data_IF_169861214073
#
_entry.id   IF_169861214073
#
_cell.length_a   1.000
_cell.length_b   1.000
_cell.length_c   1.000
_cell.angle_alpha   90.00
_cell.angle_beta   90.00
_cell.angle_gamma   90.00
#
_symmetry.space_group_name_H-M   'P 1'
#
loop_
_entity.id
_entity.type
_entity.pdbx_description
1 polymer ?
#
# COMPACT_ATOMS: atom_id res chain seq x y z
N UNK A 1 47.40 -3.05 58.20
CA UNK A 1 47.26 -2.79 56.81
C UNK A 1 46.19 -4.05 56.12
N UNK A 2 45.60 -4.70 57.07
CA UNK A 2 44.31 -5.38 56.70
C UNK A 2 43.14 -4.51 56.66
N UNK A 3 42.95 -4.09 57.61
CA UNK A 3 41.59 -3.35 58.01
C UNK A 3 41.46 -2.28 56.82
N UNK A 4 42.28 -1.70 56.75
CA UNK A 4 42.16 -0.65 55.61
C UNK A 4 41.78 -1.20 54.21
N UNK A 5 42.00 -2.22 53.63
CA UNK A 5 41.70 -3.07 52.72
C UNK A 5 40.51 -3.38 52.63
N UNK A 6 39.86 -4.23 54.13
CA UNK A 6 38.44 -4.35 53.93
C UNK A 6 37.69 -3.40 53.97
N UNK A 7 37.99 -2.12 54.67
CA UNK A 7 37.24 -1.00 54.70
C UNK A 7 36.95 -0.01 53.03
N UNK A 8 37.65 -0.60 52.65
CA UNK A 8 38.02 0.12 51.01
C UNK A 8 36.79 -0.60 50.17
N UNK A 9 36.91 -2.49 50.57
CA UNK A 9 36.19 -2.66 49.58
C UNK A 9 34.55 -2.88 49.93
N UNK A 10 34.67 -2.28 51.78
CA UNK A 10 32.91 -2.72 51.58
C UNK A 10 32.36 -1.33 51.15
N UNK A 11 32.88 -0.06 50.98
CA UNK A 11 33.15 1.46 50.59
C UNK A 11 32.53 1.16 48.78
N UNK A 12 33.40 0.39 48.20
CA UNK A 12 33.33 0.19 47.37
C UNK A 12 32.13 -0.78 46.26
N UNK A 13 31.99 -1.76 47.41
CA UNK A 13 30.88 -2.65 47.57
C UNK A 13 29.53 -1.81 47.58
N UNK A 14 28.99 -0.79 48.92
CA UNK A 14 27.91 0.54 48.58
C UNK A 14 28.17 0.69 47.50
N UNK A 15 28.87 1.15 46.76
CA UNK A 15 28.74 2.53 45.83
C UNK A 15 28.44 1.47 44.76
N UNK A 16 29.14 0.09 44.27
CA UNK A 16 28.36 -0.91 43.47
C UNK A 16 27.25 -1.30 44.03
N UNK A 17 26.44 -1.42 44.31
CA UNK A 17 24.93 -1.54 45.01
C UNK A 17 24.15 -0.30 44.57
N UNK A 18 24.91 0.78 44.83
CA UNK A 18 23.90 2.03 44.85
C UNK A 18 23.61 2.56 43.74
N UNK A 19 24.84 2.09 42.20
CA UNK A 19 24.94 2.32 41.18
C UNK A 19 24.39 1.34 40.72
N UNK A 20 23.88 -0.12 40.75
CA UNK A 20 23.57 -0.66 40.33
C UNK A 20 22.06 -0.23 40.15
N UNK A 21 21.47 -0.35 41.60
CA UNK A 21 20.08 0.30 42.14
C UNK A 21 19.60 1.60 41.09
N UNK A 22 20.47 2.19 41.09
CA UNK A 22 19.76 3.41 39.66
C UNK A 22 19.98 3.27 38.51
N UNK A 23 20.73 2.15 38.06
CA UNK A 23 20.56 2.09 36.63
C UNK A 23 19.37 0.76 36.65
N UNK A 24 19.17 0.00 37.27
CA UNK A 24 17.64 -0.70 37.20
C UNK A 24 16.45 0.10 37.45
N UNK A 25 16.74 1.07 38.34
CA UNK A 25 15.44 2.14 38.47
C UNK A 25 15.06 2.99 36.96
N UNK A 26 16.35 3.63 36.69
CA UNK A 26 16.20 4.35 35.27
C UNK A 26 16.27 3.02 33.86
N UNK A 27 16.68 1.77 34.34
CA UNK A 27 15.95 0.82 32.90
C UNK A 27 14.22 0.73 33.25
N UNK A 28 14.17 0.83 34.33
CA UNK A 28 12.29 0.69 34.42
C UNK A 28 11.59 1.70 33.99
N UNK A 29 12.09 2.82 33.94
CA UNK A 29 11.51 4.11 34.12
C UNK A 29 11.38 4.10 32.01
N UNK A 30 12.92 3.86 31.29
CA UNK A 30 12.92 3.71 30.13
C UNK A 30 11.69 2.97 29.63
N UNK A 31 11.80 1.31 30.43
CA UNK A 31 10.90 0.37 29.62
C UNK A 31 9.46 1.40 29.46
N UNK A 32 8.69 1.61 30.55
CA UNK A 32 7.75 2.32 31.30
C UNK A 32 8.15 3.62 30.14
N UNK A 33 8.42 4.08 29.69
CA UNK A 33 8.30 5.57 28.86
C UNK A 33 8.15 4.74 27.38
N UNK A 34 8.92 3.19 27.08
CA UNK A 34 8.79 3.25 25.75
C UNK A 34 7.35 2.52 25.72
N UNK A 35 6.50 1.78 26.86
CA UNK A 35 5.25 1.23 26.08
C UNK A 35 4.18 2.38 26.64
N UNK A 36 4.23 3.08 26.91
CA UNK A 36 3.59 3.85 27.06
C UNK A 36 3.60 5.12 25.57
N UNK A 37 4.94 5.26 25.03
CA UNK A 37 4.93 5.25 24.04
C UNK A 37 4.54 4.60 22.30
N UNK A 38 4.33 3.19 22.84
CA UNK A 38 4.11 2.33 21.90
C UNK A 38 2.50 2.45 21.95
N UNK A 39 1.90 2.70 22.98
CA UNK A 39 0.47 2.60 23.13
C UNK A 39 -0.31 4.09 22.59
N UNK A 40 0.61 4.91 22.54
CA UNK A 40 -0.03 6.52 22.19
C UNK A 40 0.43 6.67 20.95
N UNK A 41 1.47 5.50 20.40
CA UNK A 41 1.61 5.21 18.88
C UNK A 41 0.65 4.55 17.93
N UNK A 42 0.20 3.64 18.77
CA UNK A 42 -1.22 2.84 18.46
C UNK A 42 -2.39 3.57 18.02
N UNK A 43 -2.16 4.19 19.57
CA UNK A 43 -3.68 5.34 19.24
C UNK A 43 -3.60 6.18 18.52
N UNK A 44 -2.61 6.78 17.98
CA UNK A 44 -2.47 7.88 16.63
C UNK A 44 -2.24 7.48 15.38
N UNK A 45 -1.83 5.75 14.98
CA UNK A 45 -2.43 5.43 14.08
C UNK A 45 -3.56 4.81 13.96
N UNK A 46 -4.58 4.42 15.04
CA UNK A 46 -5.67 4.43 14.89
C UNK A 46 -6.51 5.45 14.44
N UNK A 47 -6.13 6.62 15.19
CA UNK A 47 -6.39 8.26 14.77
C UNK A 47 -6.11 8.34 13.25
N UNK A 48 -5.33 8.01 13.02
CA UNK A 48 -4.64 8.33 11.30
C UNK A 48 -5.61 7.57 10.23
N UNK A 49 -6.03 6.73 10.83
CA UNK A 49 -6.72 5.69 9.98
C UNK A 49 -8.46 6.00 9.93
N UNK A 50 -8.44 7.03 10.66
CA UNK A 50 -9.70 7.78 11.06
C UNK A 50 -10.26 9.25 10.50
N UNK A 51 -8.48 9.79 10.55
CA UNK A 51 -8.72 11.33 9.58
C UNK A 51 -7.28 11.50 8.88
N UNK A 52 -7.21 11.94 7.57
CA UNK A 52 -8.81 12.60 6.99
C UNK A 52 -7.89 13.92 6.30
N UNK A 53 -6.91 13.32 5.39
CA UNK A 53 -7.23 13.68 3.96
C UNK A 53 -7.99 13.09 2.43
N UNK A 54 -8.29 11.73 3.79
CA UNK A 54 -9.20 10.55 2.25
C UNK A 54 -10.50 10.97 2.44
N UNK A 55 -10.84 12.29 3.65
CA UNK A 55 -12.74 12.43 4.28
C UNK A 55 -13.33 13.18 3.02
N UNK A 56 -12.57 14.11 2.32
CA UNK A 56 -13.30 15.18 1.30
C UNK A 56 -13.19 14.08 -0.08
N UNK A 57 -12.04 13.70 -0.29
CA UNK A 57 -11.59 12.59 -1.54
C UNK A 57 -12.54 11.73 -1.74
N UNK A 58 -13.07 11.33 -0.70
CA UNK A 58 -13.87 9.61 -0.76
C UNK A 58 -15.34 10.25 -0.82
N UNK A 59 -15.57 11.43 -0.29
CA UNK A 59 -16.64 11.74 -0.46
C UNK A 59 -17.07 12.57 -1.94
N UNK A 60 -16.27 13.28 -2.19
CA UNK A 60 -16.33 13.61 -3.75
C UNK A 60 -15.98 12.47 -4.62
N UNK A 61 -15.72 11.58 -4.75
CA UNK A 61 -15.57 10.09 -4.95
C UNK A 61 -16.72 9.85 -5.21
N UNK A 62 -17.43 9.37 -4.37
CA UNK A 62 -18.98 8.71 -4.29
C UNK A 62 -19.90 9.39 -4.93
N UNK A 63 -19.71 11.07 -4.64
CA UNK A 63 -20.84 11.82 -5.14
C UNK A 63 -20.76 12.11 -6.72
N UNK A 64 -19.34 11.34 -7.11
CA UNK A 64 -19.11 11.54 -8.33
C UNK A 64 -19.55 10.06 -9.26
N UNK A 65 -19.71 9.28 -8.56
CA UNK A 65 -19.79 7.59 -8.54
C UNK A 65 -21.54 7.48 -9.79
N UNK A 66 -21.98 6.95 -10.73
CA UNK A 66 -22.97 6.85 -11.33
C UNK A 66 -23.49 5.73 -11.71
N UNK A 67 -24.83 5.16 -11.86
CA UNK A 67 -25.20 3.48 -12.56
C UNK A 67 -24.37 2.62 -11.72
N UNK A 68 -23.62 1.71 -12.34
CA UNK A 68 -23.53 0.86 -11.98
C UNK A 68 -22.00 0.64 -10.90
N UNK A 69 -21.38 2.33 -11.58
CA UNK A 69 -20.18 1.84 -10.78
C UNK A 69 -20.28 2.65 -9.13
N UNK A 70 -22.16 3.49 -8.82
CA UNK A 70 -22.19 2.81 -7.49
C UNK A 70 -22.44 1.54 -6.90
N UNK A 71 -22.99 1.07 -7.54
CA UNK A 71 -23.69 -0.58 -7.16
C UNK A 71 -22.30 -1.62 -6.74
N UNK A 72 -21.02 -0.64 -6.46
CA UNK A 72 -19.85 -0.57 -5.95
C UNK A 72 -19.84 -0.77 -4.07
N UNK A 73 -20.60 0.27 -3.88
CA UNK A 73 -20.74 0.73 -2.99
C UNK A 73 -21.45 -0.11 -1.46
N UNK A 74 -22.85 -0.93 -2.61
CA UNK A 74 -23.28 -2.16 -2.04
C UNK A 74 -22.51 -3.28 -1.63
N UNK A 75 -21.78 -3.25 -1.98
CA UNK A 75 -20.34 -4.38 -1.49
C UNK A 75 -19.40 -4.20 -0.75
N UNK A 76 -19.53 -2.87 -0.40
CA UNK A 76 -18.55 -2.30 0.59
C UNK A 76 -19.43 -2.29 1.96
N UNK A 77 -18.89 -2.36 3.15
CA UNK A 77 -19.51 -2.23 4.56
C UNK A 77 -19.57 -0.46 4.99
N UNK A 78 -20.71 -0.39 5.02
CA UNK A 78 -21.05 0.98 4.97
C UNK A 78 -19.98 1.82 5.88
N UNK A 79 -19.81 1.17 7.45
CA UNK A 79 -18.11 1.74 8.18
C UNK A 79 -17.08 1.85 7.38
N UNK A 80 -16.24 1.19 6.32
CA UNK A 80 -15.59 0.98 5.07
C UNK A 80 -15.47 1.65 3.75
N UNK A 81 -16.76 2.33 3.57
CA UNK A 81 -16.98 3.25 2.63
C UNK A 81 -16.44 4.70 2.63
N UNK A 82 -16.15 5.13 3.74
CA UNK A 82 -15.19 6.22 3.56
C UNK A 82 -13.83 6.19 3.78
N UNK A 83 -13.42 4.87 3.61
CA UNK A 83 -11.71 4.48 3.21
C UNK A 83 -11.61 4.35 1.82
N UNK A 84 -10.70 5.63 1.19
CA UNK A 84 -10.87 6.02 -0.13
C UNK A 84 -9.72 4.87 -0.99
N UNK A 85 -9.22 4.51 -0.19
CA UNK A 85 -7.88 3.23 -0.55
C UNK A 85 -8.89 1.91 -1.05
N UNK A 86 -9.60 1.56 -0.25
CA UNK A 86 -10.76 0.36 -0.03
C UNK A 86 -11.82 0.68 -1.52
N UNK A 87 -11.90 1.57 -1.37
CA UNK A 87 -13.10 2.37 -2.61
C UNK A 87 -12.46 2.01 -4.37
N UNK A 88 -10.97 3.21 -4.16
CA UNK A 88 -10.09 2.75 -5.75
C UNK A 88 -9.98 1.05 -5.82
N UNK A 89 -9.70 0.15 -5.00
CA UNK A 89 -9.26 -0.91 -5.26
C UNK A 89 -10.55 -1.83 -5.67
N UNK A 90 -11.42 -1.64 -5.36
CA UNK A 90 -12.82 -2.29 -5.77
C UNK A 90 -12.91 -1.71 -7.08
N UNK A 91 -12.85 -0.37 -7.40
CA UNK A 91 -12.99 0.11 -8.78
C UNK A 91 -11.85 -0.33 -9.62
N UNK A 92 -10.86 -0.41 -9.09
CA UNK A 92 -9.84 -1.02 -10.30
C UNK A 92 -9.97 -2.78 -10.32
N UNK A 93 -10.36 -3.28 -9.37
CA UNK A 93 -10.69 -4.58 -9.79
C UNK A 93 -11.87 -5.03 -10.48
N UNK A 94 -12.51 -3.73 -10.61
CA UNK A 94 -13.96 -3.82 -11.72
C UNK A 94 -13.97 -3.63 -13.02
N UNK A 95 -12.98 -2.51 -12.79
CA UNK A 95 -13.21 -1.53 -14.35
C UNK A 95 -11.75 -1.29 -14.56
N UNK A 96 -10.52 -1.72 -14.11
CA UNK A 96 -9.49 -1.44 -13.98
C UNK A 96 -9.02 -2.30 -15.53
N UNK A 97 -7.77 -1.86 -16.44
CA UNK A 97 -7.55 -2.31 -17.30
C UNK A 97 -6.48 -3.53 -17.46
N UNK A 98 -5.74 -3.73 -16.51
CA UNK A 98 -4.97 -4.36 -16.14
C UNK A 98 -4.90 -5.92 -16.20
N UNK A 99 -7.01 -6.46 -16.06
CA UNK A 99 -6.78 -7.66 -17.01
C UNK A 99 -7.35 -7.79 -18.45
N UNK A 100 -7.43 -6.45 -18.68
CA UNK A 100 -7.53 -6.36 -20.41
C UNK A 100 -5.92 -6.34 -21.32
N UNK A 101 -5.30 -5.67 -20.20
CA UNK A 101 -3.97 -6.46 -20.93
C UNK A 101 -3.71 -7.53 -21.27
N UNK A 102 -3.93 -8.27 -20.98
CA UNK A 102 -3.48 -10.18 -20.86
C UNK A 102 -4.62 -10.67 -22.30
N UNK A 103 -5.76 -9.67 -21.91
CA UNK A 103 -6.65 -10.20 -22.79
C UNK A 103 -6.71 -9.80 -24.59
N UNK A 104 -5.80 -8.66 -24.46
CA UNK A 104 -5.44 -7.96 -25.74
C UNK A 104 -4.23 -8.98 -26.36
N UNK A 105 -3.12 -9.35 -25.40
CA UNK A 105 -2.33 -10.17 -25.76
C UNK A 105 -2.61 -11.14 -26.27
N UNK A 106 -3.76 -11.68 -25.77
CA UNK A 106 -4.59 -13.07 -26.06
C UNK A 106 -4.85 -13.02 -27.69
N UNK A 107 -5.97 -11.62 -27.59
CA UNK A 107 -6.53 -11.30 -28.58
C UNK A 107 -5.65 -11.75 -30.32
N UNK A 108 -4.34 -10.49 -29.81
CA UNK A 108 -3.20 -10.57 -31.29
C UNK A 108 -2.76 -12.03 -31.62
N UNK A 109 -2.88 -12.85 -30.06
CA UNK A 109 -1.56 -14.04 -30.45
C UNK A 109 -3.14 -15.39 -31.28
N UNK A 110 -4.14 -14.99 -31.12
CA UNK A 110 -5.29 -15.47 -31.88
C UNK A 110 -5.63 -14.73 -33.52
N UNK A 111 -5.20 -13.94 -33.44
CA UNK A 111 -5.72 -12.92 -34.54
C UNK A 111 -5.04 -13.51 -36.24
N UNK A 112 -6.30 -13.81 -36.62
CA UNK A 112 -5.87 -14.05 -37.99
C UNK A 112 -6.34 -13.60 -39.11
N UNK A 113 -6.29 -12.93 -40.03
CA UNK A 113 -6.80 -12.10 -41.07
C UNK A 113 -8.12 -13.55 -41.94
N UNK A 114 -9.38 -12.72 -41.86
CA UNK A 114 -10.21 -13.08 -42.44
C UNK A 114 -10.66 -13.14 -43.83
N UNK A 115 -11.47 -14.27 -44.60
CA UNK A 115 -11.55 -13.93 -46.07
C UNK A 115 -11.99 -12.93 -46.73
N UNK A 116 -13.17 -12.53 -45.75
CA UNK A 116 -13.56 -11.08 -46.13
C UNK A 116 -13.22 -9.86 -45.64
N UNK A 117 -11.94 -9.81 -45.16
CA UNK A 117 -11.27 -8.38 -44.59
C UNK A 117 -10.25 -8.21 -45.22
N UNK A 118 -10.20 -6.86 -45.82
CA UNK A 118 -9.30 -6.64 -45.94
C UNK A 118 -7.94 -6.30 -45.66
N UNK A 119 -6.59 -6.04 -46.34
CA UNK A 119 -5.60 -6.60 -45.62
C UNK A 119 -5.45 -4.99 -44.50
N UNK A 120 -6.01 -3.40 -44.84
CA UNK A 120 -5.89 -2.50 -44.50
C UNK A 120 -6.88 -2.60 -43.09
N UNK A 121 -8.00 -3.62 -43.26
CA UNK A 121 -8.94 -3.29 -42.17
C UNK A 121 -7.93 -4.52 -40.87
N UNK A 122 -7.05 -5.25 -41.76
CA UNK A 122 -6.65 -6.02 -40.84
C UNK A 122 -5.59 -5.83 -39.85
N UNK A 123 -4.72 -4.50 -40.54
CA UNK A 123 -3.24 -4.04 -40.26
C UNK A 123 -4.31 -2.70 -39.27
N UNK A 124 -5.18 -2.04 -39.44
CA UNK A 124 -5.53 -1.32 -38.61
C UNK A 124 -6.14 -2.26 -37.24
N UNK A 125 -6.70 -3.17 -37.22
CA UNK A 125 -6.81 -3.52 -35.96
C UNK A 125 -5.68 -4.41 -35.00
N UNK A 126 -4.83 -5.02 -35.62
CA UNK A 126 -3.05 -5.31 -35.35
C UNK A 126 -2.93 -3.91 -34.26
N UNK A 127 -2.67 -3.08 -35.36
CA UNK A 127 -1.94 -2.15 -34.87
C UNK A 127 -3.11 -1.42 -33.25
N UNK A 128 -3.96 -1.22 -33.75
CA UNK A 128 -5.00 -0.96 -32.16
C UNK A 128 -5.07 -1.91 -31.45
N UNK A 129 -4.93 -3.16 -31.49
CA UNK A 129 -5.17 -4.45 -30.74
C UNK A 129 -3.28 -4.11 -29.87
N UNK A 130 -2.28 -3.80 -30.22
CA UNK A 130 -1.22 -3.93 -30.02
C UNK A 130 -0.78 -2.83 -28.88
N UNK A 131 -1.59 -1.29 -29.61
CA UNK A 131 -1.41 -0.46 -28.73
C UNK A 131 -2.48 -1.07 -26.78
N UNK A 132 -3.44 -1.26 -27.29
CA UNK A 132 -3.99 -1.28 -25.97
C UNK A 132 -3.55 -2.71 -25.44
N UNK A 133 -2.76 -3.63 -26.01
CA UNK A 133 -2.03 -4.80 -25.22
C UNK A 133 -0.67 -4.50 -24.32
N UNK A 134 -0.07 -3.06 -24.87
CA UNK A 134 1.13 -2.67 -24.20
C UNK A 134 1.05 -1.34 -23.87
N UNK A 135 0.11 -0.58 -22.95
CA UNK A 135 -0.15 0.71 -23.73
C UNK A 135 0.75 2.13 -22.68
N UNK A 136 1.97 1.08 -21.92
CA UNK A 136 3.55 1.95 -21.43
C UNK A 136 4.58 1.51 -22.36
N UNK A 137 4.56 0.87 -23.67
CA UNK A 137 5.72 0.76 -24.68
C UNK A 137 5.91 1.79 -25.20
N UNK A 138 6.82 1.87 -25.71
CA UNK A 138 7.88 3.49 -26.84
C UNK A 138 7.04 3.02 -28.15
N UNK A 139 6.56 3.84 -28.76
CA UNK A 139 5.92 3.78 -30.14
C UNK A 139 7.21 2.99 -31.23
N UNK A 140 8.33 2.93 -31.31
CA UNK A 140 8.97 2.30 -31.97
C UNK A 140 8.77 0.95 -31.75
N UNK A 141 8.74 0.50 -30.66
CA UNK A 141 7.98 -1.05 -30.51
C UNK A 141 7.15 -1.35 -30.87
N UNK A 142 6.11 -0.21 -30.49
CA UNK A 142 4.88 -0.66 -30.88
C UNK A 142 4.37 -1.23 -33.01
N UNK A 143 5.21 -0.24 -33.24
CA UNK A 143 5.42 -0.31 -34.90
C UNK A 143 6.35 -1.93 -35.22
N UNK A 144 7.26 -2.25 -34.59
CA UNK A 144 8.05 -3.30 -34.51
C UNK A 144 6.86 -4.40 -34.60
N UNK A 145 5.96 -4.49 -33.46
CA UNK A 145 4.90 -5.39 -33.42
C UNK A 145 3.92 -5.58 -34.27
N UNK A 146 3.55 -4.78 -35.06
CA UNK A 146 2.66 -4.07 -35.88
C UNK A 146 2.63 -4.65 -37.24
N UNK A 147 4.14 -4.99 -37.62
CA UNK A 147 4.79 -5.33 -38.90
C UNK A 147 4.62 -7.16 -39.09
#
# INVERSE_FOLDING_TARGET
MLNLKEEICDSMNDIIEEVQDKLEEKLKENSRTIEDRMKLLEERMNQMNYHGEGSVTTTSLIVSLRGEALGILQTVPDHLQENYELLISRLEMRYGDAHLQQVYQAQIKSRVQKAAESLQEFEADIARLTRLAYPTAPDIFLEQLAI
#
